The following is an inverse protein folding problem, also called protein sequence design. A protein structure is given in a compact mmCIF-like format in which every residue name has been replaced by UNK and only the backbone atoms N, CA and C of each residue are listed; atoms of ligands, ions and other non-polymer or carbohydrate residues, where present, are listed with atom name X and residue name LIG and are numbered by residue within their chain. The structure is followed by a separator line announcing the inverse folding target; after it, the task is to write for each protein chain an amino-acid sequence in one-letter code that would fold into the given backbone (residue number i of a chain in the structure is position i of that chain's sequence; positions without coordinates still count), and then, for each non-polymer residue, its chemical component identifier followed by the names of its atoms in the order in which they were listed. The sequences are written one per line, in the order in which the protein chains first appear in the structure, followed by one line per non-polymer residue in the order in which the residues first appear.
data_IF_079497571218
#
_entry.id   IF_079497571218
#
_cell.length_a   1.000
_cell.length_b   1.000
_cell.length_c   1.000
_cell.angle_alpha   90.00
_cell.angle_beta   90.00
_cell.angle_gamma   90.00
#
_symmetry.space_group_name_H-M   'P 1'
#
loop_
_entity.id
_entity.type
_entity.pdbx_description
1 polymer ?
#
# COMPACT_ATOMS: atom_id res chain seq x y z
N UNK A 1 3.91 55.08 36.20
CA UNK A 1 3.75 54.99 35.12
C UNK A 1 3.33 55.92 34.23
N UNK A 2 3.68 56.74 33.64
CA UNK A 2 3.68 57.41 33.10
C UNK A 2 2.16 57.44 32.02
N UNK A 3 1.27 58.45 32.15
CA UNK A 3 0.59 58.15 31.05
C UNK A 3 0.46 58.46 29.84
N UNK A 4 0.14 57.71 28.93
CA UNK A 4 -0.06 57.95 26.99
C UNK A 4 -1.05 59.17 26.93
N UNK A 5 -0.42 60.23 26.24
CA UNK A 5 -0.94 61.18 25.76
C UNK A 5 -1.22 61.48 24.23
N UNK A 6 -2.17 61.80 23.99
CA UNK A 6 -2.38 61.56 22.05
C UNK A 6 -2.23 63.27 21.67
N UNK A 7 -2.13 62.93 20.61
CA UNK A 7 -1.16 64.03 19.86
C UNK A 7 -2.48 65.52 20.10
N UNK A 8 -2.94 65.47 20.58
CA UNK A 8 -4.30 66.91 20.78
C UNK A 8 -4.18 66.52 22.56
N UNK A 9 -3.61 66.22 23.35
CA UNK A 9 -3.54 65.95 25.03
C UNK A 9 -4.63 65.56 25.46
N UNK A 10 -5.29 64.24 25.28
CA UNK A 10 -5.87 63.96 26.10
C UNK A 10 -5.34 62.61 26.34
N UNK A 11 -5.89 61.84 27.26
CA UNK A 11 -5.11 60.51 28.50
C UNK A 11 -5.58 59.76 27.46
N UNK A 12 -5.12 58.18 26.75
CA UNK A 12 -5.56 57.43 26.19
C UNK A 12 -6.19 56.31 27.17
N UNK A 13 -7.20 56.31 27.67
CA UNK A 13 -7.65 54.60 28.51
C UNK A 13 -7.83 53.67 27.58
N UNK A 14 -6.76 52.97 27.91
CA UNK A 14 -7.25 51.52 27.28
C UNK A 14 -7.92 50.89 28.29
N UNK A 15 -9.49 51.20 27.72
CA UNK A 15 -10.42 49.63 27.74
C UNK A 15 -10.14 48.73 27.77
N UNK A 16 -10.18 47.24 28.65
CA UNK A 16 -9.56 46.32 28.55
C UNK A 16 -10.45 45.34 27.38
N UNK A 17 -10.42 45.02 26.48
CA UNK A 17 -11.01 44.07 25.75
C UNK A 17 -11.66 42.68 26.30
N UNK A 18 -13.51 43.11 26.09
CA UNK A 18 -13.96 42.01 26.94
C UNK A 18 -13.91 41.05 25.65
N UNK A 19 -13.22 39.82 25.68
CA UNK A 19 -13.01 38.73 24.70
C UNK A 19 -14.30 37.44 25.19
N UNK A 20 -15.27 37.41 24.33
CA UNK A 20 -16.20 36.28 24.97
C UNK A 20 -15.87 35.22 24.79
N UNK A 21 -16.10 34.18 25.91
CA UNK A 21 -15.23 32.76 26.49
C UNK A 21 -15.87 32.15 25.21
N UNK A 22 -14.71 31.56 24.84
CA UNK A 22 -15.04 30.74 23.54
C UNK A 22 -14.62 29.56 24.22
N UNK A 23 -15.39 29.11 25.21
CA UNK A 23 -15.40 27.73 25.54
C UNK A 23 -14.19 26.63 25.74
N UNK A 24 -14.14 26.08 26.31
CA UNK A 24 -12.88 24.94 26.77
C UNK A 24 -12.41 24.70 25.53
N UNK A 25 -11.12 24.99 24.89
CA UNK A 25 -10.16 24.05 24.01
C UNK A 25 -9.74 23.22 24.35
N UNK A 26 -10.71 21.64 24.20
CA UNK A 26 -9.96 20.62 24.49
C UNK A 26 -8.47 20.72 24.19
N UNK A 27 -7.92 20.86 25.20
CA UNK A 27 -6.38 20.16 24.76
C UNK A 27 -5.72 19.39 23.18
N UNK A 28 -5.97 19.37 22.65
CA UNK A 28 -5.42 19.15 21.61
C UNK A 28 -3.87 18.61 21.60
N UNK A 29 -3.84 17.72 21.99
CA UNK A 29 -2.02 17.23 22.16
C UNK A 29 -1.26 18.38 20.82
N UNK A 30 -0.70 19.34 21.26
CA UNK A 30 0.03 19.82 20.38
C UNK A 30 1.28 18.97 20.16
N UNK A 31 1.74 17.69 19.52
CA UNK A 31 2.78 16.95 19.08
C UNK A 31 3.70 17.74 18.93
N UNK A 32 4.55 17.95 20.20
CA UNK A 32 6.20 18.90 20.14
C UNK A 32 6.76 18.13 18.67
N UNK A 33 7.07 19.55 17.66
CA UNK A 33 7.22 19.52 16.78
C UNK A 33 8.98 19.05 17.06
N UNK A 34 9.44 17.93 16.86
CA UNK A 34 11.47 18.14 16.96
C UNK A 34 11.99 18.89 16.58
N UNK A 35 12.79 19.49 17.43
CA UNK A 35 13.95 20.33 17.06
C UNK A 35 14.80 19.61 16.25
N UNK A 36 15.20 20.30 15.12
CA UNK A 36 16.28 19.95 14.16
C UNK A 36 17.45 20.69 14.45
N UNK A 37 18.87 20.44 14.82
CA UNK A 37 19.81 21.02 14.72
C UNK A 37 20.55 21.26 13.81
N UNK A 38 21.36 21.55 13.27
CA UNK A 38 22.40 21.86 12.30
C UNK A 38 23.50 22.88 12.40
N UNK A 39 24.81 22.18 12.79
CA UNK A 39 25.77 22.81 13.53
C UNK A 39 25.26 23.67 14.71
N UNK A 40 24.79 22.96 15.72
CA UNK A 40 24.19 23.63 16.59
C UNK A 40 23.27 24.82 17.15
N UNK A 41 22.91 25.01 15.64
CA UNK A 41 21.50 26.64 15.35
C UNK A 41 20.34 25.59 15.44
N UNK A 42 19.22 26.38 16.32
CA UNK A 42 17.78 25.63 16.11
C UNK A 42 17.02 26.18 14.75
N UNK A 43 16.94 25.49 13.82
CA UNK A 43 16.50 25.40 12.68
C UNK A 43 14.83 24.94 12.41
N UNK A 44 13.76 25.78 12.28
CA UNK A 44 12.47 25.19 12.01
C UNK A 44 12.26 24.92 10.29
N UNK A 45 11.97 23.67 9.99
CA UNK A 45 12.19 23.34 8.24
C UNK A 45 10.81 24.33 8.26
N UNK A 46 10.66 25.17 7.25
CA UNK A 46 9.27 26.00 6.72
C UNK A 46 8.51 25.29 5.74
N UNK A 47 9.36 24.44 4.78
CA UNK A 47 8.93 23.52 3.79
C UNK A 47 9.87 22.70 3.18
N UNK A 48 9.79 21.14 3.08
CA UNK A 48 10.81 20.09 2.93
C UNK A 48 9.87 20.27 1.15
N UNK A 49 11.25 19.91 0.82
CA UNK A 49 11.14 19.37 -0.85
C UNK A 49 11.73 18.26 -1.34
N UNK A 50 11.45 17.37 -1.51
CA UNK A 50 12.28 15.99 -1.75
C UNK A 50 12.13 15.80 -3.41
N UNK A 51 13.75 15.52 -3.94
CA UNK A 51 13.73 15.94 -5.57
C UNK A 51 14.56 14.32 -6.06
N UNK A 52 13.42 13.54 -6.39
CA UNK A 52 13.96 12.24 -6.71
C UNK A 52 14.57 12.53 -7.92
N UNK A 53 15.74 11.38 -8.76
CA UNK A 53 16.00 11.47 -10.00
C UNK A 53 15.45 10.30 -10.54
N UNK A 54 14.53 10.33 -11.70
CA UNK A 54 14.05 9.55 -12.65
C UNK A 54 14.98 8.29 -13.08
N UNK A 55 14.29 7.65 -14.17
CA UNK A 55 16.05 6.73 -14.97
C UNK A 55 16.21 7.40 -15.82
N UNK A 56 15.66 8.45 -16.29
CA UNK A 56 15.55 9.44 -17.21
C UNK A 56 16.95 10.46 -16.92
N UNK A 57 17.55 10.59 -16.02
CA UNK A 57 18.36 11.07 -15.42
C UNK A 57 17.24 12.91 -14.40
N UNK A 58 16.76 12.88 -15.02
CA UNK A 58 15.66 14.18 -14.55
C UNK A 58 15.57 14.35 -13.16
N UNK A 59 15.42 15.35 -12.93
CA UNK A 59 15.19 15.59 -11.57
C UNK A 59 13.74 15.87 -11.31
N UNK A 60 12.68 14.89 -10.47
CA UNK A 60 11.55 15.25 -10.24
C UNK A 60 11.54 16.43 -8.77
N UNK A 61 10.13 17.32 -9.06
CA UNK A 61 10.15 17.83 -7.35
C UNK A 61 8.92 17.74 -7.40
N UNK A 62 8.13 16.17 -7.51
CA UNK A 62 7.03 15.58 -6.53
C UNK A 62 7.31 14.61 -6.09
N UNK A 63 6.99 14.51 -5.09
CA UNK A 63 7.00 12.74 -4.39
C UNK A 63 7.30 11.94 -5.37
N UNK A 64 7.78 10.86 -4.96
CA UNK A 64 7.35 9.45 -6.00
C UNK A 64 6.40 8.84 -6.06
N UNK A 65 5.43 8.82 -4.96
CA UNK A 65 4.19 8.84 -4.86
C UNK A 65 3.31 9.47 -5.65
N UNK A 66 3.27 10.65 -6.51
CA UNK A 66 2.47 11.37 -7.05
C UNK A 66 2.88 11.25 -8.59
N UNK A 67 4.18 10.97 -9.20
CA UNK A 67 5.01 10.13 -10.39
C UNK A 67 4.53 8.74 -10.62
N UNK A 68 4.29 8.20 -10.39
CA UNK A 68 3.98 6.74 -10.01
C UNK A 68 2.43 6.77 -10.45
N UNK A 69 1.39 7.56 -9.43
CA UNK A 69 0.06 8.08 -9.49
C UNK A 69 -0.01 8.07 -11.21
N UNK A 70 0.81 9.16 -11.44
CA UNK A 70 0.76 9.61 -12.69
C UNK A 70 0.76 8.73 -14.38
N UNK A 71 1.74 8.02 -13.63
CA UNK A 71 2.30 6.69 -13.94
C UNK A 71 0.86 5.51 -14.53
N UNK A 72 0.52 5.20 -13.34
CA UNK A 72 -0.49 4.29 -13.26
C UNK A 72 -1.89 4.80 -13.75
N UNK A 73 -2.09 6.10 -13.75
CA UNK A 73 -3.22 6.81 -14.87
C UNK A 73 -3.01 6.61 -16.43
N UNK A 74 -1.71 6.81 -16.80
CA UNK A 74 -1.54 6.90 -18.51
C UNK A 74 -1.59 5.26 -18.56
N UNK A 75 -1.44 4.55 -17.71
CA UNK A 75 -1.46 2.72 -18.31
C UNK A 75 -3.17 2.69 -18.62
N UNK A 76 -3.90 2.95 -16.66
CA UNK A 76 -5.27 2.56 -16.41
C UNK A 76 -6.12 3.73 -16.74
N UNK A 77 -7.24 3.67 -17.21
CA UNK A 77 -7.85 5.19 -17.35
C UNK A 77 -8.56 5.16 -16.27
N UNK A 78 -9.28 3.98 -15.34
CA UNK A 78 -10.13 4.07 -14.26
C UNK A 78 -9.64 2.75 -13.11
N UNK A 79 -10.05 2.71 -12.14
CA UNK A 79 -9.84 1.30 -11.09
C UNK A 79 -10.44 0.81 -11.90
N UNK A 80 -11.58 0.61 -12.54
CA UNK A 80 -12.64 -0.47 -13.15
C UNK A 80 -11.50 -1.35 -14.23
N UNK A 81 -10.72 -0.40 -14.74
CA UNK A 81 -10.03 -0.57 -16.03
C UNK A 81 -9.01 -1.52 -15.36
N UNK A 82 -8.09 -1.02 -14.38
CA UNK A 82 -7.08 -2.05 -13.55
C UNK A 82 -8.02 -3.36 -12.80
N UNK A 83 -8.75 -3.08 -12.16
CA UNK A 83 -9.29 -4.30 -12.12
C UNK A 83 -9.53 -5.34 -12.98
N UNK A 84 -9.91 -4.90 -14.11
CA UNK A 84 -10.19 -5.66 -15.38
C UNK A 84 -9.25 -6.39 -15.77
N UNK A 85 -8.41 -5.42 -16.24
CA UNK A 85 -6.77 -6.11 -16.60
C UNK A 85 -5.89 -7.24 -15.63
N UNK A 86 -6.09 -6.32 -14.37
CA UNK A 86 -5.59 -7.30 -13.40
C UNK A 86 -6.17 -9.09 -13.56
N UNK A 87 -7.80 -8.54 -12.93
CA UNK A 87 -8.38 -10.41 -13.04
C UNK A 87 -8.39 -10.97 -14.59
N UNK A 88 -8.25 -10.50 -15.87
CA UNK A 88 -8.34 -11.08 -17.30
C UNK A 88 -6.66 -11.50 -17.34
N UNK A 89 -5.69 -11.21 -16.86
CA UNK A 89 -4.63 -11.53 -16.94
C UNK A 89 -4.06 -12.71 -16.56
N UNK A 90 -3.61 -13.49 -17.33
CA UNK A 90 -3.30 -15.01 -17.14
C UNK A 90 -2.09 -15.18 -15.70
N UNK A 91 -1.18 -14.18 -15.71
CA UNK A 91 -0.18 -13.99 -15.04
C UNK A 91 -0.04 -12.46 -14.50
N UNK A 92 0.00 -12.55 -13.27
CA UNK A 92 0.21 -10.57 -12.33
C UNK A 92 1.44 -10.36 -12.85
N UNK A 93 2.13 -11.12 -13.30
CA UNK A 93 3.61 -11.14 -13.42
C UNK A 93 3.76 -9.74 -14.86
N UNK A 94 3.21 -9.75 -15.87
CA UNK A 94 3.01 -9.37 -16.66
C UNK A 94 2.54 -7.51 -16.75
N UNK A 95 1.89 -7.77 -15.77
CA UNK A 95 1.19 -6.46 -15.35
C UNK A 95 2.59 -5.69 -14.37
N UNK A 96 2.70 -6.52 -13.45
CA UNK A 96 3.75 -5.47 -12.84
C UNK A 96 5.16 -5.16 -13.24
N UNK A 97 5.58 -6.09 -14.37
CA UNK A 97 6.79 -5.83 -15.70
C UNK A 97 6.73 -4.51 -16.29
N UNK A 98 4.94 -4.47 -16.84
CA UNK A 98 4.89 -3.50 -17.88
C UNK A 98 5.05 -2.19 -16.73
N UNK A 99 4.27 -2.12 -15.30
CA UNK A 99 4.59 -1.03 -14.81
C UNK A 99 6.11 -0.52 -14.11
N UNK A 100 6.66 -1.78 -14.17
CA UNK A 100 8.86 -1.80 -14.19
C UNK A 100 9.07 -0.82 -15.16
N UNK A 101 8.92 -1.19 -16.58
CA UNK A 101 8.94 -0.57 -17.58
C UNK A 101 8.58 1.25 -17.61
N UNK A 102 7.39 1.28 -17.28
CA UNK A 102 6.99 2.79 -16.83
C UNK A 102 8.07 3.24 -14.88
N UNK A 103 9.17 2.83 -15.52
CA UNK A 103 9.81 3.19 -14.03
C UNK A 103 8.91 3.38 -12.90
N UNK A 104 8.20 2.39 -12.69
CA UNK A 104 7.46 2.05 -10.86
C UNK A 104 8.07 1.14 -10.75
N UNK A 105 8.92 1.69 -9.70
CA UNK A 105 9.77 0.84 -8.20
C UNK A 105 9.24 0.54 -7.00
N UNK A 106 7.98 -0.68 -7.17
CA UNK A 106 7.44 -0.27 -5.81
C UNK A 106 8.05 -0.69 -4.67
N UNK A 107 9.27 -1.01 -4.62
CA UNK A 107 10.27 -1.38 -3.14
C UNK A 107 9.97 0.63 -2.74
N UNK A 108 10.91 1.40 -3.75
CA UNK A 108 10.37 2.90 -2.98
C UNK A 108 8.74 3.44 -2.61
N UNK A 109 7.98 3.00 -3.08
CA UNK A 109 6.81 3.10 -2.70
C UNK A 109 6.37 2.63 -1.17
N UNK A 110 6.99 1.59 -1.68
CA UNK A 110 6.42 0.80 0.01
C UNK A 110 7.47 1.34 1.24
N UNK A 111 8.38 1.20 1.08
CA UNK A 111 8.89 2.39 2.40
C UNK A 111 8.42 3.54 2.42
N UNK A 112 7.63 4.27 1.74
CA UNK A 112 7.08 5.54 1.94
C UNK A 112 5.93 5.46 3.02
N UNK A 113 5.23 3.88 2.50
CA UNK A 113 4.23 3.94 2.65
C UNK A 113 4.18 2.81 4.71
N UNK A 114 5.15 2.34 4.59
CA UNK A 114 5.83 1.63 5.45
C UNK A 114 4.60 0.92 6.04
N UNK A 115 4.19 -0.38 4.84
CA UNK A 115 3.38 -1.28 5.18
C UNK A 115 3.59 -2.05 4.01
N UNK A 116 3.76 -3.82 4.79
CA UNK A 116 3.52 -5.02 3.80
C UNK A 116 2.50 -5.59 3.22
N UNK A 117 2.39 -4.08 1.85
CA UNK A 117 1.36 -4.48 0.83
C UNK A 117 1.05 -5.12 -0.14
N UNK A 118 0.78 -5.87 -0.84
CA UNK A 118 0.78 -6.96 -2.23
C UNK A 118 0.64 -5.86 -3.26
N UNK A 119 1.33 -5.57 -4.27
CA UNK A 119 1.67 -4.77 -5.55
C UNK A 119 0.25 -4.34 -5.70
N UNK A 120 -1.04 -5.43 -6.09
CA UNK A 120 -2.08 -4.80 -6.37
C UNK A 120 -2.72 -3.68 -5.63
N UNK A 121 -2.54 -3.89 -4.34
CA UNK A 121 -2.97 -2.90 -3.06
C UNK A 121 -2.41 -1.79 -3.30
N UNK A 122 -1.17 -1.81 -3.67
CA UNK A 122 -0.14 -0.67 -3.04
C UNK A 122 -0.52 0.36 -4.71
N UNK A 123 -0.45 -0.21 -5.85
CA UNK A 123 -1.27 0.55 -6.84
C UNK A 123 -2.51 1.39 -6.58
N UNK A 124 -3.68 0.20 -6.14
CA UNK A 124 -4.66 0.82 -5.60
C UNK A 124 -5.37 1.58 -4.60
N UNK A 125 -3.94 1.82 -3.38
CA UNK A 125 -3.81 2.90 -2.71
C UNK A 125 -3.55 4.25 -3.15
N UNK A 126 -2.61 4.12 -4.07
CA UNK A 126 -1.36 5.09 -4.64
C UNK A 126 -2.23 6.15 -6.15
N UNK A 127 -2.57 5.07 -7.41
CA UNK A 127 -3.49 5.48 -8.25
C UNK A 127 -4.93 6.20 -7.89
N UNK A 128 -5.48 5.21 -6.84
CA UNK A 128 -6.78 5.16 -6.72
C UNK A 128 -7.46 5.51 -5.02
N UNK A 129 -6.59 6.17 -4.26
CA UNK A 129 -6.55 6.54 -2.64
C UNK A 129 -7.23 5.52 -2.13
N UNK A 130 -7.20 4.25 -2.66
CA UNK A 130 -8.08 2.75 -1.51
C UNK A 130 -7.59 2.50 -0.12
N UNK A 131 -8.02 2.62 0.50
CA UNK A 131 -7.63 1.88 2.05
C UNK A 131 -6.53 1.20 1.29
N UNK A 132 -4.94 1.14 2.52
CA UNK A 132 -3.80 0.19 2.16
C UNK A 132 -3.94 -0.87 2.92
N UNK A 133 -4.13 -1.75 2.16
CA UNK A 133 -4.22 -3.56 3.05
C UNK A 133 -3.27 -4.59 2.69
N UNK A 134 -2.95 -5.20 4.01
CA UNK A 134 -1.76 -5.91 3.84
C UNK A 134 -1.94 -7.50 2.87
N UNK A 135 -1.22 -8.35 2.66
CA UNK A 135 -0.79 -9.34 2.25
C UNK A 135 -1.32 -10.31 3.18
N UNK A 136 -1.20 -9.90 4.59
CA UNK A 136 -1.47 -11.48 5.75
C UNK A 136 -3.64 -10.32 5.90
N UNK A 137 -3.48 -9.52 5.43
CA UNK A 137 -5.22 -9.18 5.59
C UNK A 137 -6.18 -9.27 4.33
N UNK A 138 -5.10 -9.57 3.02
CA UNK A 138 -6.20 -10.63 2.43
C UNK A 138 -6.29 -11.97 2.68
N UNK A 139 -5.25 -12.59 2.73
CA UNK A 139 -5.00 -13.93 3.09
C UNK A 139 -5.94 -14.46 4.34
N UNK A 140 -5.83 -13.54 5.34
CA UNK A 140 -7.04 -13.34 6.57
C UNK A 140 -8.16 -13.38 6.34
N UNK A 141 -8.66 -12.60 4.89
CA UNK A 141 -9.87 -12.24 4.49
C UNK A 141 -10.34 -13.59 3.33
N UNK A 142 -9.30 -14.24 2.78
CA UNK A 142 -9.63 -15.61 1.88
C UNK A 142 -9.93 -16.68 3.25
N UNK A 143 -9.50 -16.93 4.39
CA UNK A 143 -9.71 -18.17 5.38
C UNK A 143 -10.95 -17.94 6.12
N UNK A 144 -11.94 -16.73 5.99
CA UNK A 144 -13.08 -15.78 7.18
C UNK A 144 -13.73 -16.00 5.53
N UNK A 145 -13.73 -16.55 4.09
CA UNK A 145 -14.41 -16.64 3.28
C UNK A 145 -15.03 -18.36 2.90
N UNK A 146 -14.51 -19.45 4.24
CA UNK A 146 -14.36 -20.66 3.98
C UNK A 146 -14.43 -21.28 2.47
N UNK A 147 -13.56 -20.49 1.72
CA UNK A 147 -13.23 -20.63 0.34
C UNK A 147 -12.69 -22.22 -0.35
N UNK A 148 -11.91 -22.61 1.17
CA UNK A 148 -11.64 -23.96 1.59
C UNK A 148 -12.15 -25.41 1.65
N UNK A 149 -13.45 -24.71 2.26
CA UNK A 149 -14.15 -25.86 2.11
C UNK A 149 -14.78 -26.45 1.10
N UNK A 150 -14.75 -26.47 -0.27
CA UNK A 150 -14.32 -27.04 -1.52
C UNK A 150 -13.80 -27.95 -1.72
N UNK A 151 -12.42 -27.94 -0.96
CA UNK A 151 -11.39 -28.70 -0.92
C UNK A 151 -11.69 -29.90 0.51
N UNK A 152 -10.98 -31.15 -0.01
CA UNK A 152 -10.64 -32.20 1.48
C UNK A 152 -9.52 -32.10 1.23
N UNK A 153 -9.07 -33.26 2.46
CA UNK A 153 -7.50 -33.53 3.14
C UNK A 153 -6.52 -32.85 2.38
N UNK A 154 -5.78 -33.68 1.59
CA UNK A 154 -4.43 -32.62 1.21
C UNK A 154 -4.58 -31.65 0.24
N UNK A 155 -5.59 -31.68 -0.53
CA UNK A 155 -5.84 -30.44 -1.56
C UNK A 155 -5.81 -28.87 -0.55
N UNK A 156 -6.65 -29.29 0.20
CA UNK A 156 -7.34 -28.28 0.72
C UNK A 156 -5.52 -27.46 1.67
N UNK A 157 -4.89 -28.39 2.53
CA UNK A 157 -3.91 -28.01 3.66
C UNK A 157 -3.00 -27.36 2.37
N UNK A 158 -2.34 -28.06 1.04
CA UNK A 158 -1.61 -27.55 0.00
C UNK A 158 -2.25 -26.20 -0.53
N UNK A 159 -3.54 -25.85 -0.30
CA UNK A 159 -4.31 -24.63 -0.73
C UNK A 159 -3.98 -23.50 0.30
N UNK A 160 -3.84 -24.02 1.74
CA UNK A 160 -3.64 -23.10 2.65
C UNK A 160 -1.88 -22.60 2.83
N UNK A 161 -1.32 -23.64 2.85
CA UNK A 161 0.26 -23.32 2.33
C UNK A 161 0.63 -22.18 1.38
N UNK A 162 -0.38 -22.62 0.41
CA UNK A 162 0.33 -21.42 -0.73
C UNK A 162 -0.22 -19.96 -0.60
N UNK A 163 -1.51 -19.92 0.39
CA UNK A 163 -2.04 -18.92 0.69
C UNK A 163 -1.14 -18.35 1.31
N UNK A 164 -0.38 -18.92 2.84
CA UNK A 164 0.41 -18.43 3.29
C UNK A 164 1.59 -18.25 2.79
N UNK A 165 2.25 -19.04 1.97
CA UNK A 165 3.32 -18.56 1.14
C UNK A 165 2.79 -16.78 0.67
N UNK A 166 1.90 -16.58 -0.47
CA UNK A 166 1.37 -15.36 -0.61
C UNK A 166 1.18 -14.43 0.07
N UNK A 167 1.07 -14.71 1.23
CA UNK A 167 0.56 -13.67 2.91
C UNK A 167 2.63 -13.37 2.54
N UNK A 168 3.30 -14.36 3.07
CA UNK A 168 4.78 -13.82 2.98
C UNK A 168 5.32 -13.27 1.90
N UNK A 169 5.44 -13.79 0.81
CA UNK A 169 6.56 -13.47 -0.68
C UNK A 169 5.94 -12.70 -1.59
N UNK A 170 3.78 -12.76 -1.70
CA UNK A 170 3.29 -12.32 -2.61
C UNK A 170 2.65 -13.13 -3.75
N UNK A 171 1.64 -12.43 -4.68
CA UNK A 171 1.33 -12.87 -5.82
C UNK A 171 2.27 -13.98 -7.03
N UNK A 172 3.26 -13.43 -7.10
CA UNK A 172 4.38 -13.88 -8.22
C UNK A 172 4.89 -14.93 -7.72
N UNK A 173 5.15 -15.48 -6.38
CA UNK A 173 5.53 -16.80 -6.01
C UNK A 173 4.16 -17.67 -6.30
N UNK A 174 2.76 -17.58 -5.86
CA UNK A 174 1.95 -18.63 -6.09
C UNK A 174 1.76 -19.23 -7.78
N UNK A 175 2.01 -17.92 -8.34
CA UNK A 175 1.68 -18.05 -10.04
C UNK A 175 2.32 -19.67 -10.64
N UNK A 176 3.62 -19.67 -10.20
CA UNK A 176 4.37 -20.52 -10.46
C UNK A 176 4.35 -22.25 -10.61
N UNK A 177 4.17 -23.25 -10.77
CA UNK A 177 4.32 -24.39 -10.76
C UNK A 177 6.28 -24.81 -9.42
N UNK A 178 6.71 -24.11 -9.89
CA UNK A 178 7.93 -24.23 -8.78
C UNK A 178 7.82 -23.91 -7.30
N UNK A 179 7.09 -22.84 -6.85
CA UNK A 179 6.75 -23.19 -5.78
C UNK A 179 6.42 -24.30 -5.07
N UNK A 180 5.74 -25.32 -5.78
CA UNK A 180 5.51 -26.60 -5.62
C UNK A 180 6.64 -27.32 -4.73
N UNK A 181 8.06 -27.00 -5.38
CA UNK A 181 9.46 -27.31 -5.06
C UNK A 181 10.48 -26.72 -3.83
N UNK A 182 9.48 -26.34 -2.99
CA UNK A 182 10.20 -25.30 -2.03
C UNK A 182 10.05 -26.28 -0.75
N UNK A 183 11.15 -26.19 0.46
CA UNK A 183 10.81 -27.23 1.44
C UNK A 183 9.59 -27.48 2.33
N UNK A 184 8.37 -25.96 2.05
CA UNK A 184 7.83 -26.27 2.73
C UNK A 184 6.35 -26.75 2.24
N UNK A 185 6.22 -27.25 1.19
CA UNK A 185 5.86 -28.42 0.29
C UNK A 185 6.04 -29.70 0.42
N UNK A 186 7.65 -29.83 0.69
CA UNK A 186 8.37 -31.19 0.69
C UNK A 186 7.28 -32.39 1.28
N UNK A 187 6.59 -31.99 2.51
CA UNK A 187 5.74 -32.64 3.69
C UNK A 187 4.35 -33.36 2.69
N UNK A 188 4.37 -32.71 1.19
CA UNK A 188 3.13 -33.33 0.47
C UNK A 188 3.20 -33.45 -1.11
N UNK A 189 4.65 -34.50 -0.62
CA UNK A 189 5.23 -35.02 -1.45
C UNK A 189 5.95 -34.17 -3.07
N UNK A 190 6.15 -34.62 -4.01
CA UNK A 190 6.54 -34.38 -5.37
C UNK A 190 5.67 -33.39 -5.92
N UNK A 191 6.27 -32.45 -6.60
CA UNK A 191 5.54 -31.38 -7.26
C UNK A 191 4.25 -32.12 -8.23
N UNK A 192 4.70 -33.15 -9.12
CA UNK A 192 3.77 -34.00 -9.64
C UNK A 192 2.46 -34.89 -8.82
N UNK A 193 2.91 -35.31 -7.59
CA UNK A 193 1.81 -35.95 -6.73
C UNK A 193 1.02 -34.68 -6.50
N UNK A 194 1.61 -33.28 -6.19
CA UNK A 194 0.98 -32.45 -5.57
C UNK A 194 -0.15 -32.19 -6.64
N UNK A 195 -0.17 -31.82 -7.54
CA UNK A 195 -0.69 -31.80 -8.98
C UNK A 195 -1.80 -32.69 -9.26
N UNK A 196 -1.55 -33.98 -8.94
CA UNK A 196 -2.36 -34.98 -9.14
C UNK A 196 -2.66 -35.14 -8.05
N UNK A 197 -3.20 -34.81 -6.44
CA UNK A 197 -4.05 -34.15 -5.57
C UNK A 197 -5.34 -33.38 -6.17
N UNK A 198 -5.07 -32.69 -7.03
CA UNK A 198 -6.30 -32.10 -7.71
C UNK A 198 -7.01 -32.15 -8.98
N UNK A 199 -6.29 -33.68 -8.94
CA UNK A 199 -6.66 -34.37 -10.72
C UNK A 199 -5.72 -33.76 -12.12
N UNK A 200 -4.90 -33.50 -11.84
CA UNK A 200 -4.18 -33.33 -12.79
C UNK A 200 -4.16 -31.74 -12.82
N UNK A 201 -3.21 -31.21 -13.67
CA UNK A 201 -2.06 -30.00 -14.27
C UNK A 201 -3.64 -28.91 -14.40
N UNK A 202 -4.45 -29.16 -15.44
CA UNK A 202 -5.73 -28.31 -15.73
C UNK A 202 -6.04 -27.88 -14.66
N UNK A 203 -6.56 -28.73 -13.24
CA UNK A 203 -7.24 -28.98 -12.28
C UNK A 203 -6.39 -28.04 -11.09
N UNK A 204 -5.36 -28.37 -11.16
CA UNK A 204 -4.31 -27.39 -10.43
C UNK A 204 -4.57 -25.96 -10.71
N UNK A 205 -3.96 -25.64 -12.13
CA UNK A 205 -4.26 -24.26 -12.72
C UNK A 205 -5.27 -23.66 -12.39
N UNK A 206 -6.39 -24.50 -12.64
CA UNK A 206 -7.83 -23.74 -11.81
C UNK A 206 -8.06 -23.68 -10.48
N UNK A 207 -7.57 -24.29 -9.57
CA UNK A 207 -7.54 -24.05 -8.22
C UNK A 207 -6.68 -23.15 -7.78
N UNK A 208 -5.41 -22.92 -8.58
CA UNK A 208 -4.55 -21.61 -8.03
C UNK A 208 -5.59 -20.14 -8.86
N UNK A 209 -5.91 -20.02 -10.01
CA UNK A 209 -6.88 -19.15 -10.41
C UNK A 209 -7.81 -18.68 -9.49
N UNK A 210 -8.70 -20.17 -8.84
CA UNK A 210 -9.80 -19.37 -7.75
C UNK A 210 -9.11 -19.00 -6.89
N UNK A 211 -8.43 -19.11 -6.27
CA UNK A 211 -7.53 -18.81 -4.94
C UNK A 211 -6.93 -17.35 -5.15
N UNK A 212 -6.59 -16.82 -6.08
CA UNK A 212 -6.28 -15.60 -6.76
C UNK A 212 -7.65 -14.87 -6.65
N UNK A 213 -8.32 -15.14 -7.25
CA UNK A 213 -9.71 -14.76 -7.76
C UNK A 213 -10.51 -14.58 -5.96
N UNK A 214 -10.42 -15.42 -5.00
CA UNK A 214 -10.32 -15.10 -3.80
C UNK A 214 -9.73 -13.89 -2.85
N UNK A 215 -8.03 -13.80 -3.14
CA UNK A 215 -7.38 -13.32 -2.58
C UNK A 215 -7.80 -11.85 -3.02
N UNK A 216 -7.89 -11.53 -4.13
CA UNK A 216 -8.33 -10.32 -4.90
C UNK A 216 -9.77 -9.39 -4.62
N UNK A 217 -10.51 -10.60 -3.95
CA UNK A 217 -12.64 -10.25 -4.12
C UNK A 217 -12.57 -8.97 -3.13
N UNK A 218 -13.15 -8.27 -3.47
CA UNK A 218 -13.64 -7.15 -2.60
C UNK A 218 -13.27 -5.56 -2.47
N UNK A 219 -12.36 -5.46 -3.26
CA UNK A 219 -11.79 -4.18 -4.51
C UNK A 219 -12.57 -3.45 -5.01
N UNK A 220 -13.46 -4.34 -5.50
CA UNK A 220 -14.52 -3.73 -6.30
C UNK A 220 -15.71 -3.02 -5.65
#
# INVERSE_FOLDING_TARGET
MDSIIDENGEEIIFEPFNIPDAGEIEDIEKKKREKVYINGVDVTILNERVQIRNSEGKLITTSYKEYSKQKVHEEFSSLDDFLNRWSSSEKKQVIIDELYEKDILFEELKVDIGKDMDIFDLICHIAYDKPPLTRKERANSVQKRDYFNKYEGKAKEILKALLEKYSDEGIETIETIEVLKLPEFSSFGTAIEIVNTFGGRDKYLEAIKDLENEIYKGVA
#
